data_IF_344149679502
#
_entry.id   IF_344149679502
#
_cell.length_a   1.000
_cell.length_b   1.000
_cell.length_c   1.000
_cell.angle_alpha   90.00
_cell.angle_beta   90.00
_cell.angle_gamma   90.00
#
_symmetry.space_group_name_H-M   'P 1'
#
loop_
_entity.id
_entity.type
_entity.pdbx_description
1 polymer ?
#
# COMPACT_ATOMS: atom_id res chain seq x y z
N UNK A 1 32.80 30.68 5.24
CA UNK A 1 31.98 29.42 5.88
C UNK A 1 33.57 28.67 5.94
N UNK A 2 34.63 28.47 5.46
CA UNK A 2 35.25 27.32 5.15
C UNK A 2 36.25 26.86 6.36
N UNK A 3 36.44 27.60 7.11
CA UNK A 3 36.74 27.68 8.24
C UNK A 3 36.10 26.79 9.49
N UNK A 4 35.12 27.10 9.12
CA UNK A 4 34.19 26.29 10.68
C UNK A 4 33.99 25.11 10.38
N UNK A 5 34.28 24.14 9.18
CA UNK A 5 33.89 23.07 8.74
C UNK A 5 34.97 22.04 9.98
N UNK A 6 35.63 22.41 9.88
CA UNK A 6 36.97 21.63 10.36
C UNK A 6 37.13 21.41 11.90
N UNK A 7 36.27 22.61 12.43
CA UNK A 7 36.45 23.33 14.31
C UNK A 7 35.77 22.40 14.98
N UNK A 8 35.43 22.22 16.33
CA UNK A 8 34.47 22.31 17.10
C UNK A 8 33.19 22.75 16.34
N UNK A 9 32.55 21.94 16.63
CA UNK A 9 30.92 23.14 16.42
C UNK A 9 30.47 23.16 17.80
N UNK A 10 29.96 24.43 18.35
CA UNK A 10 29.48 24.54 19.56
C UNK A 10 28.30 24.18 19.91
N UNK A 11 27.62 23.69 20.94
CA UNK A 11 26.04 23.28 21.44
C UNK A 11 25.33 24.33 20.70
N UNK A 12 25.38 25.78 20.80
CA UNK A 12 24.39 26.56 20.75
C UNK A 12 23.88 26.84 19.30
N UNK A 13 25.50 26.98 18.69
CA UNK A 13 25.67 26.75 17.27
C UNK A 13 24.38 25.27 16.32
N UNK A 14 24.70 24.55 17.09
CA UNK A 14 24.54 22.98 16.80
C UNK A 14 22.54 23.33 16.74
N UNK A 15 22.65 23.31 18.07
CA UNK A 15 21.08 24.02 18.35
C UNK A 15 20.41 24.92 17.58
N UNK A 16 20.84 25.89 17.25
CA UNK A 16 20.51 26.87 16.30
C UNK A 16 20.24 26.13 15.01
N UNK A 17 20.37 25.12 14.49
CA UNK A 17 20.17 24.41 13.59
C UNK A 17 19.35 23.35 13.65
N UNK A 18 18.75 23.34 14.54
CA UNK A 18 17.62 21.82 14.71
C UNK A 18 16.63 22.46 14.72
N UNK A 19 15.26 21.98 13.94
CA UNK A 19 14.47 22.51 13.53
C UNK A 19 13.25 20.79 13.92
N UNK A 20 11.95 21.77 14.26
CA UNK A 20 11.29 20.77 14.77
C UNK A 20 10.37 20.15 13.39
N UNK A 21 10.17 18.90 12.88
CA UNK A 21 9.99 17.99 11.90
C UNK A 21 8.86 17.08 12.25
N UNK A 22 8.18 17.44 11.65
CA UNK A 22 6.21 16.89 11.74
C UNK A 22 6.18 16.13 10.81
N UNK A 23 5.13 14.87 10.59
CA UNK A 23 4.37 14.81 9.07
C UNK A 23 2.67 14.54 10.24
N UNK A 24 1.83 15.21 9.80
CA UNK A 24 0.09 14.93 9.84
C UNK A 24 -0.16 14.18 9.05
N UNK A 25 -0.50 13.23 9.82
CA UNK A 25 -1.86 12.16 8.60
C UNK A 25 -2.91 11.75 9.14
N UNK A 26 -3.84 12.38 8.10
CA UNK A 26 -5.23 11.75 8.77
C UNK A 26 -6.07 10.90 7.34
N UNK A 27 -6.84 9.79 8.05
CA UNK A 27 -7.22 9.18 6.99
C UNK A 27 -9.08 9.06 7.88
N UNK A 28 -9.84 9.54 6.57
CA UNK A 28 -11.44 8.95 7.39
C UNK A 28 -12.01 7.83 6.55
N UNK A 29 -12.77 6.99 6.88
CA UNK A 29 -13.38 5.94 6.38
C UNK A 29 -15.11 6.08 6.36
N UNK A 30 -15.90 5.91 5.71
CA UNK A 30 -17.42 5.64 6.24
C UNK A 30 -17.34 4.44 5.36
N UNK A 31 -18.64 3.74 5.61
CA UNK A 31 -19.14 2.56 5.24
C UNK A 31 -20.47 2.45 5.66
N UNK A 32 -21.47 1.99 4.22
CA UNK A 32 -22.42 2.02 4.45
C UNK A 32 -22.79 0.16 4.05
N UNK A 33 -23.76 -0.45 4.43
CA UNK A 33 -23.62 -1.79 3.59
C UNK A 33 -24.75 -2.10 3.88
N UNK A 34 -25.90 -3.50 2.94
CA UNK A 34 -26.82 -3.78 3.59
C UNK A 34 -26.97 -5.15 3.03
N UNK A 35 -27.49 -6.25 3.72
CA UNK A 35 -27.65 -7.41 3.13
C UNK A 35 -28.76 -8.31 3.44
N UNK A 36 -29.38 -8.85 2.55
CA UNK A 36 -30.67 -9.82 1.97
C UNK A 36 -29.83 -10.85 2.21
N UNK A 37 -30.58 -11.76 3.33
CA UNK A 37 -30.85 -13.13 3.17
C UNK A 37 -32.49 -13.98 3.19
N UNK A 38 -32.26 -14.73 2.44
CA UNK A 38 -33.16 -16.09 2.49
C UNK A 38 -32.55 -16.97 1.45
N UNK A 39 -33.96 -18.16 1.50
CA UNK A 39 -34.02 -19.43 1.20
C UNK A 39 -35.14 -18.97 -0.17
N UNK A 40 -34.62 -19.88 -1.40
CA UNK A 40 -35.47 -20.24 -2.60
C UNK A 40 -35.80 -21.64 -3.04
N UNK A 41 -37.08 -21.88 -3.61
CA UNK A 41 -36.39 -23.42 -3.92
C UNK A 41 -36.78 -23.58 -5.26
N UNK A 42 -35.40 -24.17 -5.53
CA UNK A 42 -34.76 -24.70 -7.13
C UNK A 42 -35.48 -26.15 -7.55
N UNK A 43 -36.54 -26.13 -7.61
CA UNK A 43 -37.31 -27.20 -7.93
C UNK A 43 -37.56 -28.03 -6.33
N UNK A 44 -37.09 -28.94 -5.52
CA UNK A 44 -37.09 -29.70 -4.95
C UNK A 44 -35.70 -29.55 -3.91
N UNK A 45 -34.80 -28.71 -4.53
CA UNK A 45 -33.45 -27.98 -3.48
C UNK A 45 -33.36 -26.68 -3.18
N UNK A 46 -33.63 -26.76 -1.56
CA UNK A 46 -33.83 -24.86 -1.04
C UNK A 46 -32.28 -24.89 -1.40
N UNK A 47 -31.90 -23.58 -1.55
CA UNK A 47 -31.13 -22.39 -1.97
C UNK A 47 -30.88 -21.47 -1.44
N UNK A 48 -30.51 -21.67 -0.24
CA UNK A 48 -29.80 -20.19 0.65
C UNK A 48 -29.12 -19.46 -0.44
N UNK A 49 -29.70 -17.86 -0.19
CA UNK A 49 -28.65 -16.74 -0.72
C UNK A 49 -28.34 -15.53 0.22
N UNK A 50 -27.25 -14.85 -0.59
CA UNK A 50 -27.07 -13.44 0.21
C UNK A 50 -27.09 -12.26 -1.16
N UNK A 51 -28.03 -11.81 -0.60
CA UNK A 51 -27.16 -10.58 -1.75
C UNK A 51 -26.69 -9.28 -0.52
N UNK A 52 -25.68 -8.94 -0.91
CA UNK A 52 -24.72 -7.80 -0.57
C UNK A 52 -24.78 -6.47 -0.94
N UNK A 53 -24.88 -4.94 -0.48
CA UNK A 53 -24.57 -3.79 -1.27
C UNK A 53 -23.87 -3.26 -0.16
N UNK A 54 -23.29 -2.30 -0.94
CA UNK A 54 -21.73 -1.83 0.20
C UNK A 54 -21.15 -0.68 -0.67
N UNK A 55 -21.68 0.79 -0.15
CA UNK A 55 -20.77 1.92 -0.25
C UNK A 55 -19.95 2.21 0.92
N UNK A 56 -18.68 2.23 0.41
CA UNK A 56 -17.56 2.84 1.17
C UNK A 56 -16.81 4.38 0.36
N UNK A 57 -16.78 5.42 1.16
CA UNK A 57 -15.99 6.62 1.27
C UNK A 57 -14.39 6.47 1.69
N UNK A 58 -13.42 6.97 1.23
CA UNK A 58 -12.43 6.68 2.60
C UNK A 58 -11.57 7.97 2.04
N UNK A 59 -11.22 8.90 2.27
CA UNK A 59 -10.20 10.52 2.34
C UNK A 59 -9.16 10.12 3.32
N UNK A 60 -7.91 9.92 2.11
CA UNK A 60 -6.30 10.18 2.88
C UNK A 60 -5.69 11.87 2.56
N UNK A 61 -5.16 12.04 3.82
CA UNK A 61 -4.22 13.11 3.68
C UNK A 61 -2.37 12.73 4.60
N UNK A 62 -1.70 13.19 3.95
CA UNK A 62 -0.27 13.05 4.91
C UNK A 62 0.49 14.55 4.43
N UNK A 63 0.77 15.91 5.37
CA UNK A 63 1.20 16.35 5.22
C UNK A 63 2.73 16.53 6.04
N UNK A 64 3.39 16.46 5.42
CA UNK A 64 4.85 17.15 6.08
C UNK A 64 4.64 18.33 6.63
N UNK A 65 5.85 18.92 7.36
CA UNK A 65 6.17 20.38 7.82
C UNK A 65 6.32 21.04 6.49
N UNK A 66 6.27 22.09 6.89
CA UNK A 66 6.59 23.13 5.55
C UNK A 66 8.01 23.30 5.50
N UNK A 67 8.87 23.31 6.13
CA UNK A 67 10.51 23.48 5.54
C UNK A 67 11.00 21.80 4.24
N UNK A 68 9.77 21.12 4.45
CA UNK A 68 9.90 19.71 3.58
C UNK A 68 9.38 20.05 2.12
N UNK A 69 8.22 21.21 2.11
CA UNK A 69 7.51 21.34 1.36
C UNK A 69 8.25 21.98 -0.30
N UNK A 70 7.56 22.05 -1.05
CA UNK A 70 8.03 23.07 -2.31
C UNK A 70 7.26 24.46 -2.35
N UNK A 71 7.83 24.94 -2.18
CA UNK A 71 7.21 26.56 -1.90
C UNK A 71 6.34 26.83 -3.38
N UNK A 72 6.69 26.78 -4.27
CA UNK A 72 6.20 26.66 -5.61
C UNK A 72 4.50 26.37 -5.84
N UNK A 73 4.82 24.97 -4.97
CA UNK A 73 3.32 24.26 -5.08
C UNK A 73 2.34 24.32 -3.93
N UNK A 74 2.97 24.13 -2.94
CA UNK A 74 2.30 23.81 -1.74
C UNK A 74 2.55 25.16 -0.24
N UNK A 75 3.10 26.23 -0.50
CA UNK A 75 3.22 27.10 0.59
C UNK A 75 4.50 26.91 1.46
N UNK A 76 5.51 26.04 0.88
CA UNK A 76 6.58 25.70 2.17
C UNK A 76 7.11 26.92 2.56
N UNK A 77 8.32 27.01 3.86
CA UNK A 77 9.07 27.70 4.17
C UNK A 77 10.66 27.70 3.44
N UNK A 78 11.02 28.66 2.58
CA UNK A 78 12.27 28.79 1.97
C UNK A 78 13.02 28.92 3.14
N UNK A 79 12.72 29.83 4.23
CA UNK A 79 13.38 29.75 5.32
C UNK A 79 14.15 28.80 6.21
N UNK A 80 13.38 27.86 6.38
CA UNK A 80 13.78 26.51 7.00
C UNK A 80 13.61 25.63 6.00
N UNK A 81 14.80 24.72 5.36
CA UNK A 81 14.84 23.76 4.67
C UNK A 81 15.54 22.67 5.24
N UNK A 82 14.54 21.70 5.16
CA UNK A 82 14.93 20.25 5.90
C UNK A 82 16.01 19.89 5.03
N UNK A 83 16.83 19.69 5.01
CA UNK A 83 17.82 18.74 3.68
C UNK A 83 17.96 16.88 3.69
N UNK A 84 17.96 16.48 4.67
CA UNK A 84 17.71 15.02 4.93
C UNK A 84 16.11 14.73 5.25
N UNK A 85 15.82 13.71 4.48
CA UNK A 85 14.59 12.99 4.72
C UNK A 85 13.43 13.12 2.90
N UNK A 86 13.02 11.96 2.82
CA UNK A 86 11.71 11.81 1.83
C UNK A 86 10.69 12.26 2.83
N UNK A 87 10.29 13.46 1.58
CA UNK A 87 9.38 14.12 1.55
C UNK A 87 8.35 13.08 1.06
N UNK A 88 7.20 12.57 2.04
CA UNK A 88 6.29 11.82 1.45
C UNK A 88 4.99 13.11 2.49
N UNK A 89 4.06 13.30 0.89
CA UNK A 89 2.99 13.97 1.40
C UNK A 89 1.97 13.34 0.18
N UNK A 90 0.59 13.50 0.43
CA UNK A 90 -0.40 12.97 -0.77
C UNK A 90 -1.44 13.48 -0.06
N UNK A 91 -2.68 13.35 -0.98
CA UNK A 91 -3.94 13.93 -0.37
C UNK A 91 -4.94 13.37 -1.61
N UNK A 92 -6.05 12.84 -0.86
CA UNK A 92 -7.08 11.89 -2.04
C UNK A 92 -8.14 11.60 -1.53
N UNK A 93 -9.05 11.05 -2.15
CA UNK A 93 -10.28 10.46 -1.79
C UNK A 93 -10.82 9.27 -2.95
N UNK A 94 -10.96 8.58 -2.39
CA UNK A 94 -11.68 7.24 -2.95
C UNK A 94 -13.19 6.84 -2.58
N UNK A 95 -13.84 6.37 -3.48
CA UNK A 95 -15.30 5.94 -3.39
C UNK A 95 -15.38 4.83 -3.83
N UNK A 96 -15.76 3.44 -3.12
CA UNK A 96 -16.57 2.17 -3.34
C UNK A 96 -17.73 1.94 -3.54
N UNK A 97 -18.05 1.16 -4.43
CA UNK A 97 -19.23 0.42 -4.75
C UNK A 97 -19.06 -1.31 -4.97
N UNK A 98 -20.25 -1.50 -4.11
CA UNK A 98 -19.70 -3.53 -4.76
C UNK A 98 -21.21 -4.16 -4.17
N UNK A 99 -21.33 -4.61 -5.21
CA UNK A 99 -22.56 -5.36 -4.94
C UNK A 99 -22.02 -6.95 -4.85
N UNK A 100 -22.32 -7.80 -4.16
CA UNK A 100 -22.06 -9.35 -3.77
C UNK A 100 -23.32 -10.53 -3.81
N UNK A 101 -22.86 -11.26 -4.72
CA UNK A 101 -24.01 -12.28 -4.32
C UNK A 101 -23.68 -13.38 -3.83
N UNK A 102 -24.14 -14.50 -2.83
CA UNK A 102 -23.62 -16.10 -2.91
C UNK A 102 -24.63 -16.71 -2.65
N UNK A 103 -24.90 -18.01 -3.03
CA UNK A 103 -25.64 -19.11 -3.03
C UNK A 103 -24.83 -20.13 -2.35
N UNK A 104 -25.66 -21.05 -1.51
CA UNK A 104 -25.43 -22.26 -0.95
C UNK A 104 -26.72 -22.95 -1.33
N UNK A 105 -26.57 -24.38 -1.86
CA UNK A 105 -26.96 -25.45 -2.16
C UNK A 105 -26.94 -26.42 -1.57
N UNK A 106 -27.01 -27.48 -1.02
CA UNK A 106 -27.28 -28.91 -0.54
C UNK A 106 -27.22 -29.68 -2.24
N UNK A 107 -26.65 -30.08 -3.08
CA UNK A 107 -27.08 -30.82 -4.07
C UNK A 107 -27.79 -31.98 -4.23
N UNK A 108 -27.28 -32.71 -3.15
CA UNK A 108 -27.78 -34.03 -2.24
C UNK A 108 -27.66 -34.04 -1.03
N UNK A 109 -27.73 -35.18 -0.45
CA UNK A 109 -27.55 -36.04 0.89
C UNK A 109 -26.18 -35.28 1.30
N UNK A 110 -25.02 -36.01 0.06
CA UNK A 110 -23.69 -35.77 0.29
C UNK A 110 -22.55 -34.53 0.08
N UNK A 111 -23.40 -34.07 -0.94
CA UNK A 111 -22.60 -32.84 -1.78
C UNK A 111 -23.58 -31.47 -1.64
N UNK A 112 -22.74 -30.55 -1.00
CA UNK A 112 -22.95 -29.36 -0.86
C UNK A 112 -22.19 -27.64 -1.34
N UNK A 113 -22.58 -27.46 -2.39
CA UNK A 113 -21.91 -26.39 -3.50
C UNK A 113 -22.17 -24.53 -2.85
N UNK A 114 -21.41 -23.79 -2.97
CA UNK A 114 -21.49 -22.41 -2.57
C UNK A 114 -21.09 -21.60 -3.92
N UNK A 115 -21.82 -21.15 -4.72
CA UNK A 115 -20.98 -19.91 -5.14
C UNK A 115 -20.80 -18.62 -4.90
N UNK A 116 -19.93 -17.85 -5.05
CA UNK A 116 -20.21 -16.33 -4.62
C UNK A 116 -19.17 -15.49 -6.27
N UNK A 117 -20.03 -14.41 -5.76
CA UNK A 117 -19.56 -13.25 -6.73
C UNK A 117 -19.66 -11.73 -6.58
N UNK A 118 -18.78 -10.78 -6.63
CA UNK A 118 -18.74 -9.74 -6.31
C UNK A 118 -18.12 -8.68 -7.26
N UNK A 119 -18.98 -7.56 -7.38
CA UNK A 119 -18.37 -6.78 -8.48
C UNK A 119 -18.20 -5.41 -7.52
N UNK A 120 -16.84 -4.77 -7.86
CA UNK A 120 -16.66 -3.65 -7.18
C UNK A 120 -16.44 -2.39 -7.88
N UNK A 121 -16.68 -1.45 -8.14
CA UNK A 121 -16.49 -0.49 -8.95
C UNK A 121 -15.78 0.60 -7.86
N UNK A 122 -14.99 1.21 -8.39
CA UNK A 122 -13.98 2.67 -7.40
C UNK A 122 -13.87 3.58 -8.45
N UNK A 123 -13.88 4.94 -7.45
CA UNK A 123 -13.68 5.62 -8.09
C UNK A 123 -12.55 6.58 -7.67
N UNK A 124 -11.25 6.79 -8.16
CA UNK A 124 -10.13 7.42 -7.34
C UNK A 124 -9.81 8.05 -8.49
N UNK A 125 -8.36 8.41 -8.73
CA UNK A 125 -7.56 9.49 -9.50
C UNK A 125 -6.25 8.29 -10.14
N UNK A 126 -6.50 6.94 -9.52
CA UNK A 126 -5.92 5.55 -9.96
C UNK A 126 -6.69 5.60 -12.01
N UNK A 127 -5.20 4.83 -12.56
CA UNK A 127 -5.59 4.79 -14.21
C UNK A 127 -6.03 3.64 -14.47
N UNK A 128 -5.61 2.42 -13.05
CA UNK A 128 -5.49 0.95 -13.45
C UNK A 128 -6.67 0.70 -12.43
N UNK A 129 -7.30 1.31 -11.60
CA UNK A 129 -8.37 0.04 -10.54
C UNK A 129 -9.40 -0.45 -10.89
N UNK A 130 -10.24 1.02 -11.45
CA UNK A 130 -11.71 0.86 -12.31
C UNK A 130 -12.53 -0.12 -11.63
N UNK A 131 -13.28 -0.75 -12.04
CA UNK A 131 -13.97 -1.86 -11.84
C UNK A 131 -13.63 -3.06 -11.96
N UNK A 132 -13.84 -3.93 -11.04
CA UNK A 132 -13.25 -5.42 -10.87
C UNK A 132 -14.78 -6.39 -10.52
N UNK A 133 -14.49 -7.86 -11.29
CA UNK A 133 -15.08 -8.96 -10.93
C UNK A 133 -14.49 -9.81 -10.00
N UNK A 134 -14.74 -10.22 -8.86
CA UNK A 134 -13.95 -11.51 -8.16
C UNK A 134 -15.52 -12.51 -8.05
N UNK A 135 -14.70 -14.40 -7.95
CA UNK A 135 -15.98 -15.30 -8.10
C UNK A 135 -14.86 -15.69 -7.11
N UNK A 136 -16.06 -16.96 -6.43
CA UNK A 136 -15.18 -18.17 -5.98
C UNK A 136 -17.12 -19.35 -5.63
N UNK A 137 -16.41 -20.24 -5.89
CA UNK A 137 -17.22 -21.69 -5.95
C UNK A 137 -15.64 -22.50 -4.47
N UNK A 138 -17.32 -23.14 -4.29
CA UNK A 138 -16.69 -23.96 -3.26
C UNK A 138 -17.70 -25.44 -2.97
N UNK A 139 -16.94 -26.04 -2.57
CA UNK A 139 -17.84 -27.57 -2.54
C UNK A 139 -17.31 -28.55 -1.32
N UNK A 140 -18.53 -29.16 -0.63
CA UNK A 140 -17.99 -30.28 0.24
C UNK A 140 -18.95 -30.90 -0.04
N UNK A 141 -18.20 -32.37 0.03
CA UNK A 141 -18.75 -33.66 -0.78
C UNK A 141 -18.51 -35.01 0.92
N UNK A 142 -19.32 -35.61 1.26
CA UNK A 142 -19.45 -36.20 2.48
C UNK A 142 -19.43 -37.73 1.77
N UNK A 143 -18.84 -38.77 1.14
CA UNK A 143 -19.38 -39.79 0.84
C UNK A 143 -19.82 -41.09 1.77
N UNK A 144 -19.31 -41.12 3.05
CA UNK A 144 -19.50 -41.43 3.84
C UNK A 144 -19.37 -40.52 5.57
N UNK A 145 -19.96 -40.92 6.40
CA UNK A 145 -20.08 -40.19 7.58
C UNK A 145 -18.61 -39.96 8.06
N UNK A 146 -17.73 -40.80 7.92
CA UNK A 146 -16.42 -40.53 8.12
C UNK A 146 -15.65 -39.87 7.63
N UNK A 147 -15.80 -39.73 6.20
CA UNK A 147 -14.99 -38.82 5.07
C UNK A 147 -15.58 -37.85 4.53
N UNK A 148 -15.09 -36.43 5.01
CA UNK A 148 -15.36 -35.15 4.34
C UNK A 148 -13.69 -34.65 3.15
N UNK A 149 -14.51 -34.19 2.15
CA UNK A 149 -13.60 -33.97 0.58
C UNK A 149 -14.40 -32.36 0.62
N UNK A 150 -13.21 -31.16 0.83
CA UNK A 150 -13.38 -29.96 0.65
C UNK A 150 -12.80 -29.41 -0.70
N UNK A 151 -13.26 -28.34 -1.58
CA UNK A 151 -11.89 -27.63 -2.11
C UNK A 151 -12.75 -26.38 -2.67
N UNK A 152 -12.01 -25.75 -2.89
CA UNK A 152 -12.17 -23.70 -2.89
C UNK A 152 -11.10 -23.74 -4.25
N UNK A 153 -11.97 -23.18 -5.15
CA UNK A 153 -11.45 -22.64 -6.36
C UNK A 153 -12.18 -20.45 -6.72
N UNK A 154 -11.11 -19.71 -6.45
CA UNK A 154 -11.90 -18.53 -6.85
C UNK A 154 -10.35 -17.57 -6.96
N UNK A 155 -11.07 -15.95 -7.63
CA UNK A 155 -10.24 -15.27 -7.93
C UNK A 155 -10.49 -13.49 -6.66
N UNK A 156 -9.35 -13.42 -6.05
CA UNK A 156 -9.51 -11.71 -5.60
C UNK A 156 -9.12 -11.22 -6.29
N UNK A 157 -9.28 -9.65 -5.70
CA UNK A 157 -8.91 -8.82 -6.17
C UNK A 157 -8.68 -7.65 -4.79
N UNK A 158 -7.22 -6.94 -4.89
CA UNK A 158 -6.98 -5.74 -3.87
C UNK A 158 -6.73 -4.93 -4.76
N UNK A 159 -7.69 -4.03 -3.84
CA UNK A 159 -7.06 -2.28 -4.98
C UNK A 159 -5.85 -1.49 -4.02
N UNK A 160 -4.91 -1.12 -4.96
CA UNK A 160 -3.54 -0.61 -4.20
C UNK A 160 -4.51 0.52 -3.04
N UNK A 161 -3.40 0.64 -1.88
CA UNK A 161 -3.50 1.20 -0.85
C UNK A 161 -3.91 2.95 -1.26
N UNK A 162 -4.54 3.70 -0.68
CA UNK A 162 -4.11 5.06 -1.34
C UNK A 162 -3.25 5.70 -0.82
N UNK A 163 -2.15 5.17 0.37
CA UNK A 163 -0.59 6.03 -0.15
C UNK A 163 -0.26 5.69 -1.44
N UNK A 164 -0.43 4.64 -1.97
CA UNK A 164 0.29 4.72 -3.49
C UNK A 164 -0.18 5.28 -4.95
N UNK A 165 -1.36 5.64 -4.28
CA UNK A 165 -2.40 6.71 -5.66
C UNK A 165 -2.14 7.63 -5.53
N UNK A 166 -2.05 8.41 -4.31
CA UNK A 166 -1.86 9.61 -3.63
C UNK A 166 -0.47 10.08 -3.14
N UNK A 167 0.56 9.30 -3.16
CA UNK A 167 1.67 10.19 -2.94
C UNK A 167 1.98 10.43 -4.00
N UNK A 168 2.88 11.79 -3.76
CA UNK A 168 3.98 12.06 -4.45
C UNK A 168 5.37 11.83 -4.64
N UNK A 169 6.07 12.01 -5.58
CA UNK A 169 7.12 11.68 -5.50
C UNK A 169 8.23 12.25 -4.35
N UNK A 170 9.08 11.02 -3.90
CA UNK A 170 9.96 11.68 -2.65
C UNK A 170 11.49 11.25 -3.01
N UNK A 171 12.40 12.18 -2.96
CA UNK A 171 13.61 11.96 -3.06
C UNK A 171 14.06 11.38 -1.36
N UNK A 172 15.05 10.55 -1.35
CA UNK A 172 15.85 10.13 -0.35
C UNK A 172 17.27 10.03 -0.52
N UNK A 173 18.54 10.25 0.46
CA UNK A 173 19.53 10.50 0.10
C UNK A 173 19.50 8.73 0.02
N UNK A 174 20.56 7.85 -0.70
CA UNK A 174 21.12 6.69 -0.73
C UNK A 174 22.53 6.71 -0.57
N UNK A 175 22.84 5.84 0.05
CA UNK A 175 24.40 5.59 -0.37
C UNK A 175 24.52 4.55 -1.64
N UNK A 176 25.10 5.41 -2.79
CA UNK A 176 25.85 4.76 -4.11
C UNK A 176 26.79 4.22 -4.39
N UNK A 177 27.74 3.22 -4.57
CA UNK A 177 28.85 2.67 -5.54
C UNK A 177 28.78 3.50 -6.77
N UNK A 178 29.78 4.68 -6.33
CA UNK A 178 30.56 5.26 -7.19
C UNK A 178 31.74 3.98 -7.87
N UNK A 179 30.78 3.27 -9.07
CA UNK A 179 31.94 1.87 -9.86
C UNK A 179 32.90 2.22 -10.58
N UNK A 180 32.77 3.16 -11.11
CA UNK A 180 34.07 4.31 -11.77
C UNK A 180 35.16 4.22 -11.14
N UNK A 181 34.58 5.30 -9.53
CA UNK A 181 35.83 5.71 -8.86
C UNK A 181 36.52 4.24 -8.21
N UNK A 182 35.55 3.53 -7.79
CA UNK A 182 36.35 2.13 -7.07
C UNK A 182 36.79 1.34 -8.08
N UNK A 183 36.67 1.29 -8.95
CA UNK A 183 37.60 0.40 -10.07
C UNK A 183 38.80 1.16 -10.01
N UNK A 184 38.77 2.28 -10.49
CA UNK A 184 40.03 3.52 -10.93
C UNK A 184 41.42 3.34 -9.64
N UNK A 185 40.63 3.21 -8.59
CA UNK A 185 41.05 3.37 -6.77
C UNK A 185 41.88 1.71 -7.01
N UNK A 186 40.79 0.54 -7.39
CA UNK A 186 41.38 -0.54 -7.18
C UNK A 186 42.08 -1.19 -8.09
N UNK A 187 42.85 -0.27 -9.73
CA UNK A 187 44.00 0.04 -10.28
C UNK A 187 44.96 0.54 -9.78
N UNK A 188 44.42 1.91 -8.92
CA UNK A 188 45.75 2.57 -7.93
C UNK A 188 46.10 1.66 -6.72
N UNK A 189 45.91 0.79 -6.18
CA UNK A 189 45.85 -0.71 -5.60
C UNK A 189 45.57 0.21 -4.01
N UNK A 190 44.45 0.79 -3.84
CA UNK A 190 43.70 1.42 -2.55
C UNK A 190 43.43 0.32 -1.99
N UNK A 191 43.29 0.36 -0.90
CA UNK A 191 42.60 -0.03 0.12
C UNK A 191 41.44 0.57 1.09
N UNK A 192 40.00 0.29 0.03
CA UNK A 192 39.31 1.46 1.47
C UNK A 192 38.84 0.73 2.91
N UNK A 193 38.59 1.17 4.04
CA UNK A 193 37.27 0.78 4.46
C UNK A 193 36.34 1.13 5.07
N UNK A 194 35.69 1.03 3.58
CA UNK A 194 34.43 1.39 3.63
C UNK A 194 33.07 0.68 3.02
N UNK A 195 31.85 0.87 3.29
CA UNK A 195 31.02 0.11 2.29
C UNK A 195 31.07 0.44 0.61
N UNK A 196 31.85 1.50 0.52
CA UNK A 196 32.65 1.63 -0.64
C UNK A 196 34.46 1.46 -1.38
N UNK A 197 34.89 0.90 -0.21
CA UNK A 197 36.10 0.81 -0.24
C UNK A 197 36.08 -0.28 -1.66
N UNK A 198 37.20 0.00 -2.40
CA UNK A 198 37.65 -0.44 -3.63
C UNK A 198 38.51 -2.04 -3.56
N UNK A 199 38.72 -2.01 -1.83
CA UNK A 199 39.27 -3.33 -1.91
C UNK A 199 38.14 -4.47 -1.78
N UNK A 200 36.87 -3.87 -1.24
CA UNK A 200 36.32 -4.97 -1.31
C UNK A 200 35.49 -5.36 -2.41
N UNK A 201 35.49 -4.82 -3.82
CA UNK A 201 35.75 -5.23 -5.60
C UNK A 201 36.79 -6.05 -5.26
N UNK A 202 37.77 -6.15 -4.96
CA UNK A 202 38.99 -7.13 -5.56
C UNK A 202 39.12 -8.79 -4.45
N UNK A 203 37.79 -8.91 -3.39
CA UNK A 203 38.00 -10.15 -2.75
C UNK A 203 36.42 -10.68 -3.43
N UNK A 204 35.66 -9.77 -4.19
CA UNK A 204 34.38 -10.55 -4.67
C UNK A 204 34.63 -10.81 -6.32
#
# INVERSE_FOLDING_TARGET
FPERIWGPISTDLFQSWLVDDSVDAESYQYLIDADITGEVMAGNTPVAFNIHAEYQYQDYEVIPSAGRLDDEIYGGDDAIKIIQGSTRYGFGDRSRMSLGVELAAPINDKLEVTFATRYDSYDDDSSSVGSRVSSMFNFAYRPTEDFLLRGSAGQTFRAPDMHYIYSQPSSVFSYGTDYPQCYANYLAGATGTGPIAPGDLATK
#
